data_IF_285806048137
#
_entry.id   IF_285806048137
#
_cell.length_a   1.000
_cell.length_b   1.000
_cell.length_c   1.000
_cell.angle_alpha   90.00
_cell.angle_beta   90.00
_cell.angle_gamma   90.00
#
_symmetry.space_group_name_H-M   'P 1'
#
loop_
_entity.id
_entity.type
_entity.pdbx_description
1 polymer ?
#
# COMPACT_ATOMS: atom_id res chain seq x y z
N UNK A 1 -71.38 -6.72 66.99
CA UNK A 1 -71.19 -5.21 66.75
C UNK A 1 -70.02 -5.07 66.94
N UNK A 2 -69.61 -4.72 65.17
CA UNK A 2 -68.13 -4.88 64.90
C UNK A 2 -67.15 -3.87 65.21
N UNK A 3 -66.28 -3.96 65.56
CA UNK A 3 -65.23 -2.78 65.74
C UNK A 3 -63.87 -3.09 64.64
N UNK A 4 -64.14 -2.51 63.99
CA UNK A 4 -63.17 -2.31 62.54
C UNK A 4 -61.46 -1.67 62.90
N UNK A 5 -60.44 -2.39 63.50
CA UNK A 5 -59.35 -2.12 63.77
C UNK A 5 -58.67 -1.45 62.45
N UNK A 6 -58.14 -0.30 62.09
CA UNK A 6 -57.68 0.29 61.20
C UNK A 6 -56.12 -0.46 60.85
N UNK A 7 -56.06 -0.71 59.81
CA UNK A 7 -54.97 -1.26 58.89
C UNK A 7 -54.30 0.40 57.89
N UNK A 8 -53.09 0.96 58.89
CA UNK A 8 -52.47 2.04 57.93
C UNK A 8 -52.15 1.66 56.67
N UNK A 9 -52.29 1.40 55.65
CA UNK A 9 -51.22 1.29 54.22
C UNK A 9 -49.94 2.68 54.46
N UNK A 10 -49.19 2.24 54.94
CA UNK A 10 -47.78 3.06 54.50
C UNK A 10 -47.77 3.25 53.08
N UNK A 11 -47.77 4.34 52.38
CA UNK A 11 -47.44 4.52 50.79
C UNK A 11 -45.71 4.69 51.06
N UNK A 12 -45.18 4.03 50.37
CA UNK A 12 -43.61 4.52 50.36
C UNK A 12 -42.87 5.15 49.57
N UNK A 13 -42.87 6.33 49.56
CA UNK A 13 -42.55 7.28 48.61
C UNK A 13 -41.27 6.64 47.40
N UNK A 14 -41.56 6.76 46.19
CA UNK A 14 -40.64 6.29 45.30
C UNK A 14 -39.40 6.88 45.59
N UNK A 15 -38.29 6.06 45.49
CA UNK A 15 -36.95 6.65 46.07
C UNK A 15 -36.41 7.28 44.95
N UNK A 16 -35.96 8.26 44.81
CA UNK A 16 -35.57 9.32 43.88
C UNK A 16 -34.35 8.47 43.31
N UNK A 17 -34.89 8.52 41.41
CA UNK A 17 -33.59 7.15 40.77
C UNK A 17 -32.69 8.43 40.40
N UNK A 18 -31.41 8.10 40.92
CA UNK A 18 -30.38 9.13 41.15
C UNK A 18 -29.70 8.11 39.42
N UNK A 19 -29.77 8.51 38.71
CA UNK A 19 -28.53 7.90 37.49
C UNK A 19 -27.61 7.85 37.67
N UNK A 20 -27.49 6.50 37.43
CA UNK A 20 -25.65 6.45 37.93
C UNK A 20 -24.56 6.84 37.08
N UNK A 21 -23.78 6.74 37.52
CA UNK A 21 -22.32 7.31 36.47
C UNK A 21 -22.28 6.59 35.46
N UNK A 22 -22.49 5.54 35.26
CA UNK A 22 -22.52 4.51 34.12
C UNK A 22 -23.94 5.20 32.77
N UNK A 23 -24.75 5.34 33.63
CA UNK A 23 -26.58 5.85 32.86
C UNK A 23 -26.38 7.52 32.58
N UNK A 24 -25.07 8.51 32.98
CA UNK A 24 -24.68 9.64 32.71
C UNK A 24 -23.92 9.27 31.49
N UNK A 25 -23.11 8.47 31.31
CA UNK A 25 -21.97 8.47 30.77
C UNK A 25 -22.83 7.86 29.42
N UNK A 26 -23.66 6.66 29.28
CA UNK A 26 -24.29 6.36 28.41
C UNK A 26 -25.19 7.64 27.59
N UNK A 27 -26.08 8.02 28.29
CA UNK A 27 -27.04 9.55 27.88
C UNK A 27 -25.78 10.16 27.22
N UNK A 28 -24.37 10.51 27.51
CA UNK A 28 -23.97 11.53 26.82
C UNK A 28 -23.26 10.77 25.76
N UNK A 29 -22.54 9.61 25.87
CA UNK A 29 -22.48 8.77 24.34
C UNK A 29 -23.74 9.34 23.09
N UNK A 30 -24.90 8.81 23.70
CA UNK A 30 -25.61 8.71 22.55
C UNK A 30 -26.37 9.83 22.27
N UNK A 31 -26.10 11.29 22.98
CA UNK A 31 -26.45 12.26 22.89
C UNK A 31 -25.59 13.21 22.31
N UNK A 32 -24.07 13.03 22.05
CA UNK A 32 -22.88 13.15 21.40
C UNK A 32 -22.66 12.45 20.16
N UNK A 33 -22.94 10.80 19.91
CA UNK A 33 -22.79 9.93 19.24
C UNK A 33 -22.44 10.40 17.37
N UNK A 34 -22.87 11.09 16.92
CA UNK A 34 -22.75 12.00 15.59
C UNK A 34 -22.07 12.54 15.83
N UNK A 35 -21.70 13.33 16.37
CA UNK A 35 -20.92 14.40 16.55
C UNK A 35 -19.32 14.09 16.75
N UNK A 36 -19.46 12.97 17.53
CA UNK A 36 -18.19 12.20 17.65
C UNK A 36 -17.66 11.37 16.41
N UNK A 37 -18.34 10.64 15.97
CA UNK A 37 -18.44 10.08 14.25
C UNK A 37 -18.18 11.18 13.27
N UNK A 38 -18.76 12.58 13.32
CA UNK A 38 -18.47 13.76 12.12
C UNK A 38 -16.97 14.06 12.51
N UNK A 39 -16.77 14.28 13.57
CA UNK A 39 -15.40 14.29 14.58
C UNK A 39 -14.56 13.21 13.79
N UNK A 40 -14.51 12.53 14.58
CA UNK A 40 -13.79 11.29 13.69
C UNK A 40 -13.55 10.99 12.31
N UNK A 41 -14.44 11.15 11.63
CA UNK A 41 -14.29 11.07 9.85
C UNK A 41 -13.48 12.27 9.44
N UNK A 42 -13.85 13.84 10.15
CA UNK A 42 -13.05 14.70 9.88
C UNK A 42 -11.84 14.51 10.29
N UNK A 43 -11.16 14.11 11.73
CA UNK A 43 -9.98 13.71 12.19
C UNK A 43 -9.20 12.97 11.02
N UNK A 44 -9.82 11.63 10.63
CA UNK A 44 -9.30 10.54 9.62
C UNK A 44 -9.04 11.43 7.94
N UNK A 45 -9.93 12.27 7.70
CA UNK A 45 -9.85 13.60 6.93
C UNK A 45 -8.93 13.93 6.97
N UNK A 46 -8.44 14.78 8.05
CA UNK A 46 -7.61 16.09 8.77
C UNK A 46 -6.21 15.25 8.42
N UNK A 47 -6.24 14.10 8.90
CA UNK A 47 -4.91 13.05 8.91
C UNK A 47 -4.36 12.57 7.39
N UNK A 48 -5.63 12.04 6.77
CA UNK A 48 -5.53 11.83 4.99
C UNK A 48 -4.83 12.95 4.88
N UNK A 49 -5.05 14.38 4.79
CA UNK A 49 -4.64 15.41 3.89
C UNK A 49 -3.83 15.99 4.46
N UNK A 50 -3.26 15.94 5.60
CA UNK A 50 -2.01 16.32 6.52
C UNK A 50 -1.06 15.52 5.99
N UNK A 51 -0.92 14.10 5.10
CA UNK A 51 0.16 12.73 4.90
C UNK A 51 0.33 13.29 3.50
N UNK A 52 -0.97 13.66 2.80
CA UNK A 52 -0.91 14.14 1.67
C UNK A 52 -0.11 15.22 1.18
N UNK A 53 -0.17 16.49 2.09
CA UNK A 53 0.44 17.51 2.24
C UNK A 53 2.16 17.71 2.99
N UNK A 54 1.89 16.40 3.37
CA UNK A 54 3.22 16.45 4.46
C UNK A 54 4.52 15.62 3.21
N UNK A 55 3.41 14.83 2.51
CA UNK A 55 4.44 14.39 1.47
C UNK A 55 4.80 15.06 0.11
N UNK A 56 3.61 16.39 0.32
CA UNK A 56 4.36 16.90 -1.30
C UNK A 56 5.63 18.12 -0.94
N UNK A 57 6.13 18.41 0.43
CA UNK A 57 6.77 18.98 1.10
C UNK A 57 8.48 18.67 1.02
N UNK A 58 8.63 17.16 0.33
CA UNK A 58 10.19 16.92 0.26
C UNK A 58 10.44 15.80 0.55
N UNK A 59 11.05 15.06 -0.35
CA UNK A 59 11.39 13.44 -0.34
C UNK A 59 11.90 12.94 1.16
N UNK A 60 12.79 13.43 1.67
CA UNK A 60 13.11 12.98 2.92
C UNK A 60 12.31 12.92 4.48
N UNK A 61 11.05 13.95 4.46
CA UNK A 61 9.61 13.83 5.08
C UNK A 61 9.05 13.26 4.74
N UNK A 62 9.10 12.32 3.39
CA UNK A 62 7.63 11.59 2.99
C UNK A 62 8.29 10.07 3.10
N UNK A 63 9.47 10.17 3.35
CA UNK A 63 10.27 8.73 3.54
C UNK A 63 10.13 8.26 5.04
N UNK A 64 10.64 9.44 6.06
CA UNK A 64 10.54 8.82 7.71
C UNK A 64 9.43 9.20 8.06
N UNK A 65 7.96 9.56 7.21
CA UNK A 65 6.74 9.48 7.30
C UNK A 65 5.99 8.13 6.71
N UNK A 66 6.74 7.67 5.89
CA UNK A 66 6.44 6.40 5.62
C UNK A 66 7.18 5.08 6.38
N UNK A 67 8.07 5.22 7.13
CA UNK A 67 8.78 4.12 7.92
C UNK A 67 8.04 4.49 9.00
N UNK A 68 7.83 5.45 9.96
CA UNK A 68 7.09 5.99 11.43
C UNK A 68 5.73 5.24 10.76
N UNK A 69 5.22 5.54 10.28
CA UNK A 69 3.68 5.15 9.93
C UNK A 69 3.57 3.76 9.68
N UNK A 70 4.85 3.32 8.79
CA UNK A 70 4.76 2.03 8.78
C UNK A 70 4.79 0.90 9.50
N UNK A 71 6.15 1.44 10.80
CA UNK A 71 6.31 0.93 11.72
C UNK A 71 5.85 0.75 13.39
N UNK A 72 4.94 1.52 13.24
CA UNK A 72 4.06 1.89 14.10
C UNK A 72 2.45 0.69 13.83
N UNK A 73 2.01 0.90 12.69
CA UNK A 73 1.15 -0.44 11.84
C UNK A 73 2.08 -1.46 12.25
N UNK A 74 2.84 -2.23 11.90
CA UNK A 74 3.51 -2.95 12.24
C UNK A 74 3.78 -4.05 13.73
N UNK A 75 3.92 -2.60 14.40
CA UNK A 75 4.33 -2.87 15.84
C UNK A 75 2.63 -3.19 16.40
N UNK A 76 1.48 -2.53 16.13
CA UNK A 76 0.25 -2.14 16.34
C UNK A 76 -0.43 -3.70 15.93
N UNK A 77 -0.25 -4.24 14.93
CA UNK A 77 0.13 -5.63 13.66
C UNK A 77 0.41 -6.85 14.76
N UNK A 78 1.15 -6.56 15.16
CA UNK A 78 2.20 -7.69 15.84
C UNK A 78 1.41 -7.52 17.30
N UNK A 79 1.06 -6.45 18.34
CA UNK A 79 0.48 -6.24 19.21
C UNK A 79 -0.64 -7.01 19.32
N UNK A 80 -1.96 -6.95 17.93
CA UNK A 80 -2.90 -7.48 17.99
C UNK A 80 -3.14 -8.88 17.33
N UNK A 81 -2.03 -9.50 16.72
CA UNK A 81 -1.20 -10.80 16.55
C UNK A 81 -1.23 -11.91 18.00
N UNK A 82 -0.64 -11.16 18.69
CA UNK A 82 -0.11 -12.06 20.14
C UNK A 82 -1.45 -11.87 21.18
N UNK A 83 -1.92 -10.42 21.27
CA UNK A 83 -2.94 -10.56 22.32
C UNK A 83 -4.33 -10.36 21.80
N UNK A 84 -4.52 -11.13 20.08
CA UNK A 84 -5.80 -10.72 19.99
C UNK A 84 -6.33 -11.74 19.11
N UNK A 85 -5.89 -13.39 19.56
CA UNK A 85 -6.43 -14.43 18.82
C UNK A 85 -7.55 -14.42 18.81
N UNK A 86 -8.19 -14.39 17.92
CA UNK A 86 -9.80 -14.10 17.55
C UNK A 86 -10.88 -15.42 18.05
N UNK A 87 -10.30 -16.08 18.00
CA UNK A 87 -11.10 -17.55 18.29
C UNK A 87 -11.96 -18.47 19.86
N UNK A 88 -10.41 -18.19 20.24
CA UNK A 88 -10.46 -18.09 22.08
C UNK A 88 -10.75 -17.38 23.08
N UNK A 89 -10.65 -15.70 22.09
CA UNK A 89 -11.43 -14.64 22.67
C UNK A 89 -13.54 -14.80 22.42
N UNK A 90 -13.32 -14.62 20.70
CA UNK A 90 -14.62 -14.90 20.72
C UNK A 90 -15.77 -16.10 21.41
N UNK A 91 -15.23 -16.95 21.71
CA UNK A 91 -16.01 -17.91 22.44
C UNK A 91 -15.86 -17.38 24.17
N UNK A 92 -14.84 -16.92 24.56
CA UNK A 92 -14.92 -16.48 26.00
C UNK A 92 -15.59 -15.21 26.08
N UNK A 93 -15.58 -14.47 24.67
CA UNK A 93 -16.70 -13.51 24.85
C UNK A 93 -18.02 -13.50 25.04
N UNK A 94 -18.66 -14.52 24.00
CA UNK A 94 -19.98 -14.42 23.97
C UNK A 94 -20.14 -15.40 25.53
N UNK A 95 -19.33 -16.16 26.35
CA UNK A 95 -19.39 -16.84 27.39
C UNK A 95 -19.00 -16.03 28.93
N UNK A 96 -18.31 -14.87 28.50
CA UNK A 96 -17.84 -13.73 29.56
C UNK A 96 -18.22 -12.67 29.86
N UNK A 97 -18.35 -12.21 30.87
CA UNK A 97 -18.54 -10.98 31.21
C UNK A 97 -18.20 -9.55 30.26
N UNK A 98 -19.23 -8.63 30.55
CA UNK A 98 -19.77 -7.13 29.34
C UNK A 98 -18.13 -6.91 29.51
N UNK A 99 -17.47 -6.64 30.38
CA UNK A 99 -16.19 -6.19 29.84
C UNK A 99 -15.39 -7.17 28.87
N UNK A 100 -15.08 -8.16 28.71
CA UNK A 100 -14.51 -9.29 27.72
C UNK A 100 -15.17 -8.86 26.26
N UNK A 101 -16.85 -8.43 26.27
CA UNK A 101 -17.31 -8.66 24.96
C UNK A 101 -16.73 -7.20 24.85
N UNK A 102 -16.98 -5.69 25.02
CA UNK A 102 -16.31 -4.36 24.94
C UNK A 102 -14.92 -4.71 24.47
N UNK A 103 -14.10 -5.71 24.73
CA UNK A 103 -12.79 -5.32 24.93
C UNK A 103 -13.16 -5.90 23.46
N UNK A 104 -13.36 -7.09 23.35
CA UNK A 104 -13.48 -7.76 21.40
C UNK A 104 -13.71 -7.09 20.69
N UNK A 105 -15.18 -6.24 20.65
CA UNK A 105 -15.63 -5.52 19.81
C UNK A 105 -14.87 -4.49 19.57
N UNK A 106 -14.13 -3.43 20.87
CA UNK A 106 -13.56 -2.15 20.75
C UNK A 106 -11.79 -3.12 19.63
N UNK A 107 -11.17 -4.52 20.01
CA UNK A 107 -10.32 -4.69 19.09
C UNK A 107 -10.26 -4.79 18.09
N UNK A 108 -11.47 -5.33 17.61
CA UNK A 108 -11.84 -5.67 16.42
C UNK A 108 -12.12 -4.41 15.76
N UNK A 109 -12.80 -3.76 15.81
CA UNK A 109 -12.83 -1.76 15.49
C UNK A 109 -11.88 -1.44 15.59
N UNK A 110 -10.78 -1.31 16.18
CA UNK A 110 -9.87 -0.73 16.30
C UNK A 110 -8.79 -1.86 14.84
N UNK A 111 -8.70 -2.88 14.62
CA UNK A 111 -8.15 -3.37 13.64
C UNK A 111 -8.15 -3.28 12.30
N UNK A 112 -10.27 -2.76 11.96
CA UNK A 112 -10.55 -2.55 11.11
C UNK A 112 -10.19 -1.10 10.73
N UNK A 113 -10.23 -0.15 11.50
CA UNK A 113 -9.31 1.50 11.38
C UNK A 113 -7.85 1.04 10.88
N UNK A 114 -7.43 -0.19 11.18
CA UNK A 114 -5.54 -0.09 11.34
C UNK A 114 -5.32 -0.61 9.20
N UNK A 115 -6.24 -1.52 9.35
CA UNK A 115 -6.12 -2.07 8.23
C UNK A 115 -6.52 -1.19 7.37
N UNK A 116 -7.57 0.02 7.22
CA UNK A 116 -8.67 1.18 6.43
C UNK A 116 -7.13 1.64 6.46
N UNK A 117 -6.85 2.77 7.45
CA UNK A 117 -5.67 3.62 7.82
C UNK A 117 -4.46 3.17 6.50
N UNK A 118 -3.74 1.77 6.81
CA UNK A 118 -2.76 1.54 6.39
C UNK A 118 -3.21 1.40 5.12
N UNK A 119 -4.23 0.68 4.40
CA UNK A 119 -4.36 0.55 2.81
C UNK A 119 -4.58 1.84 2.11
N UNK A 120 -5.11 2.79 2.98
CA UNK A 120 -5.18 4.44 2.02
C UNK A 120 -4.09 5.17 2.18
N UNK A 121 -3.18 4.66 2.83
CA UNK A 121 -1.97 5.49 3.14
C UNK A 121 -0.98 4.79 2.15
N UNK A 122 -0.85 3.62 1.80
CA UNK A 122 0.07 2.69 0.48
C UNK A 122 -0.55 3.21 -0.83
N UNK A 123 -2.34 3.32 -0.82
CA UNK A 123 -2.18 3.64 -2.42
C UNK A 123 -1.80 4.80 -2.79
N UNK A 124 -1.27 6.13 -2.08
CA UNK A 124 -0.55 7.11 -3.18
C UNK A 124 0.52 6.79 -3.91
N UNK A 125 1.55 6.18 -2.65
CA UNK A 125 2.66 5.81 -2.95
C UNK A 125 2.66 4.55 -4.41
N UNK A 126 1.83 3.58 -3.96
CA UNK A 126 1.93 2.83 -5.00
C UNK A 126 1.27 3.11 -6.70
N UNK A 127 0.33 3.95 -6.61
CA UNK A 127 -0.08 4.94 -7.64
C UNK A 127 0.74 5.62 -8.46
N UNK A 128 1.78 6.36 -7.76
CA UNK A 128 2.22 7.28 -8.12
C UNK A 128 3.36 6.00 -8.90
N UNK A 129 4.04 4.98 -8.36
CA UNK A 129 5.15 4.13 -8.72
C UNK A 129 4.25 2.87 -10.17
N UNK A 130 3.02 3.77 -10.57
CA UNK A 130 2.48 2.47 -11.13
C UNK A 130 2.35 2.99 -12.84
N UNK A 131 2.97 2.29 -14.09
CA UNK A 131 2.42 2.69 -15.20
C UNK A 131 1.25 2.15 -15.32
N UNK A 132 0.12 2.85 -15.98
CA UNK A 132 -1.32 2.52 -16.35
C UNK A 132 -1.18 1.70 -17.74
N UNK A 133 -1.86 0.87 -17.51
CA UNK A 133 -1.97 0.06 -18.81
C UNK A 133 -0.61 -1.11 -19.14
N UNK A 134 -0.02 -1.25 -18.06
CA UNK A 134 1.12 -2.01 -18.10
C UNK A 134 0.73 -3.28 -17.09
N UNK A 135 1.22 -4.35 -16.71
CA UNK A 135 1.51 -5.57 -15.88
C UNK A 135 1.34 -5.07 -14.12
N UNK A 136 2.24 -4.23 -14.11
CA UNK A 136 2.06 -3.58 -13.03
C UNK A 136 1.00 -2.95 -12.21
N UNK A 137 0.33 -2.41 -13.22
CA UNK A 137 -1.19 -2.15 -12.86
C UNK A 137 -1.96 -2.73 -11.94
N UNK A 138 -2.16 -3.96 -11.93
CA UNK A 138 -2.92 -4.87 -11.54
C UNK A 138 -2.98 -5.09 -9.94
N UNK A 139 -1.41 -4.81 -9.05
CA UNK A 139 -1.37 -4.85 -7.80
C UNK A 139 -1.85 -3.34 -7.21
N UNK A 140 -2.35 -2.67 -7.63
CA UNK A 140 -2.85 -1.12 -7.42
C UNK A 140 -3.95 -1.41 -7.42
N UNK A 141 -5.01 -1.84 -8.35
CA UNK A 141 -5.91 -2.25 -8.24
C UNK A 141 -6.59 -3.08 -7.22
N UNK A 142 -5.47 -4.46 -6.92
CA UNK A 142 -5.76 -5.31 -6.02
C UNK A 142 -5.74 -4.36 -4.76
N UNK A 143 -4.72 -3.73 -4.55
CA UNK A 143 -4.75 -2.82 -3.10
C UNK A 143 -6.03 -1.69 -2.88
N UNK A 144 -6.84 -1.29 -4.29
CA UNK A 144 -7.94 -0.60 -4.13
C UNK A 144 -8.97 -0.82 -4.08
N UNK A 145 -8.99 -1.98 -4.20
CA UNK A 145 -10.15 -3.16 -3.81
C UNK A 145 -10.15 -3.32 -2.45
N UNK A 146 -8.58 -3.70 -2.17
CA UNK A 146 -9.02 -4.20 -0.49
C UNK A 146 -9.06 -2.97 0.59
N UNK A 147 -8.74 -1.49 0.05
CA UNK A 147 -9.08 -0.54 0.95
C UNK A 147 -10.59 -0.26 0.75
N UNK A 148 -11.09 -0.01 -0.50
CA UNK A 148 -12.56 -0.40 -0.75
C UNK A 148 -13.37 -1.32 0.07
N UNK A 149 -13.30 -2.47 -0.16
CA UNK A 149 -13.30 -3.61 0.96
C UNK A 149 -13.44 -2.96 2.25
N UNK A 150 -11.86 -2.51 2.74
CA UNK A 150 -12.02 -2.14 4.04
C UNK A 150 -13.07 -1.12 4.79
N UNK A 151 -13.64 0.04 3.87
CA UNK A 151 -14.35 0.68 4.33
C UNK A 151 -16.00 0.10 4.40
N UNK A 152 -16.44 -1.16 3.96
CA UNK A 152 -17.68 -1.56 3.80
C UNK A 152 -17.67 -2.52 5.48
N UNK A 153 -17.87 -1.72 6.16
CA UNK A 153 -17.88 -2.73 7.54
C UNK A 153 -18.66 -3.62 7.86
N UNK A 154 -19.61 -3.92 6.73
CA UNK A 154 -20.83 -5.01 6.86
C UNK A 154 -20.32 -6.50 5.84
N UNK A 155 -20.19 -5.78 4.76
CA UNK A 155 -19.00 -6.88 3.81
C UNK A 155 -17.84 -7.84 4.70
N UNK A 156 -17.02 -6.78 5.17
CA UNK A 156 -16.00 -7.08 5.76
C UNK A 156 -15.87 -8.04 6.84
N UNK A 157 -17.31 -8.09 7.51
CA UNK A 157 -17.76 -8.59 8.55
C UNK A 157 -17.95 -10.33 8.54
N UNK A 158 -19.24 -9.53 7.63
CA UNK A 158 -19.90 -10.73 7.46
C UNK A 158 -19.53 -11.77 5.75
N UNK A 159 -18.18 -11.66 5.30
CA UNK A 159 -17.36 -12.06 3.98
C UNK A 159 -15.94 -12.10 4.36
N UNK A 160 -15.05 -11.27 4.40
CA UNK A 160 -13.77 -11.65 4.76
C UNK A 160 -13.40 -12.29 6.17
N UNK A 161 -14.03 -11.57 7.56
CA UNK A 161 -13.77 -11.90 8.70
C UNK A 161 -14.12 -13.65 8.74
N UNK A 162 -15.57 -13.86 7.86
CA UNK A 162 -16.29 -15.22 7.85
C UNK A 162 -15.42 -16.18 7.40
N UNK A 163 -14.41 -16.24 6.60
CA UNK A 163 -13.56 -17.18 5.66
C UNK A 163 -11.99 -16.71 6.04
N UNK A 164 -11.75 -17.33 7.05
CA UNK A 164 -9.99 -18.06 7.82
C UNK A 164 -9.16 -17.73 6.85
N UNK A 165 -9.29 -18.38 5.67
CA UNK A 165 -8.28 -18.06 4.00
C UNK A 165 -8.48 -16.48 3.64
N UNK A 166 -9.66 -16.17 3.62
CA UNK A 166 -9.77 -14.91 3.02
C UNK A 166 -9.40 -13.46 3.52
N UNK A 167 -9.48 -13.76 5.09
CA UNK A 167 -9.08 -12.93 6.22
C UNK A 167 -7.46 -12.67 6.21
N UNK A 168 -6.68 -13.94 5.82
CA UNK A 168 -5.33 -14.18 6.01
C UNK A 168 -4.49 -13.81 4.52
N UNK A 169 -5.16 -14.13 3.36
CA UNK A 169 -4.89 -13.43 2.35
C UNK A 169 -4.86 -11.71 2.15
N UNK A 170 -5.77 -11.10 2.79
CA UNK A 170 -6.47 -10.00 3.05
C UNK A 170 -5.04 -9.47 3.93
N UNK A 171 -5.16 -10.01 4.70
CA UNK A 171 -3.63 -9.61 6.12
C UNK A 171 -2.86 -9.74 5.33
N UNK A 172 -2.14 -10.70 4.35
CA UNK A 172 -0.75 -10.62 3.90
C UNK A 172 -0.43 -9.65 2.69
N UNK A 173 -1.67 -9.64 1.72
CA UNK A 173 -1.59 -8.38 1.01
C UNK A 173 -1.06 -7.45 1.33
N UNK A 174 -2.41 -6.84 2.63
CA UNK A 174 -2.19 -5.61 3.02
C UNK A 174 -0.41 -5.55 3.99
N UNK A 175 0.04 -6.50 4.30
CA UNK A 175 1.14 -6.57 5.02
C UNK A 175 2.53 -6.50 4.16
N UNK A 176 2.09 -7.12 2.83
CA UNK A 176 3.34 -7.45 1.91
C UNK A 176 3.15 -5.76 1.30
N UNK A 177 2.20 -5.53 1.23
CA UNK A 177 2.17 -3.80 0.45
C UNK A 177 2.81 -3.08 1.21
N UNK A 178 2.75 -2.90 2.83
CA UNK A 178 3.52 -1.82 3.70
C UNK A 178 4.51 -2.43 3.50
N UNK A 179 5.15 -3.71 3.46
CA UNK A 179 6.35 -4.20 3.79
C UNK A 179 7.47 -4.09 2.08
N UNK A 180 6.85 -3.79 1.32
CA UNK A 180 7.51 -3.46 0.19
C UNK A 180 7.56 -1.75 -0.07
N UNK A 181 7.03 -1.14 0.70
CA UNK A 181 7.24 0.12 0.88
C UNK A 181 7.85 0.43 1.55
N UNK A 182 7.84 0.30 3.21
CA UNK A 182 8.55 0.29 4.40
C UNK A 182 10.25 -0.05 4.12
N UNK A 183 10.39 -1.46 3.97
CA UNK A 183 11.46 -2.13 3.66
C UNK A 183 12.87 -0.89 2.92
N UNK A 184 12.29 -0.64 1.70
CA UNK A 184 13.33 0.37 0.96
C UNK A 184 13.42 1.77 1.46
N UNK A 185 12.52 2.30 2.19
CA UNK A 185 12.45 3.14 2.63
C UNK A 185 13.44 3.17 4.23
N UNK A 186 13.34 2.32 4.80
CA UNK A 186 14.53 2.01 6.03
C UNK A 186 15.98 1.54 4.99
N UNK A 187 16.22 0.76 3.79
CA UNK A 187 17.25 0.64 3.67
C UNK A 187 17.42 0.72 2.27
N UNK A 188 17.87 2.08 2.17
CA UNK A 188 17.78 3.00 0.55
C UNK A 188 18.70 2.01 -0.30
N UNK A 189 19.55 2.08 0.12
CA UNK A 189 20.57 1.17 -0.70
C UNK A 189 20.99 -0.40 -0.75
N UNK A 190 19.53 -1.27 -0.77
CA UNK A 190 19.12 -2.00 -0.89
C UNK A 190 18.20 -2.36 -2.23
N UNK A 191 18.57 -3.24 -3.13
CA UNK A 191 17.87 -3.72 -4.16
C UNK A 191 16.39 -4.15 -4.36
N UNK A 192 15.22 -3.51 -4.64
CA UNK A 192 13.69 -3.59 -4.60
C UNK A 192 13.66 -4.95 -5.03
N UNK A 193 14.29 -5.45 -5.50
CA UNK A 193 14.36 -7.08 -5.43
C UNK A 193 14.08 -7.66 -4.57
N UNK A 194 15.26 -7.26 -3.58
CA UNK A 194 15.56 -8.30 -2.21
C UNK A 194 14.48 -7.68 -1.25
N UNK A 195 14.08 -6.41 -0.96
CA UNK A 195 12.70 -5.82 -0.03
C UNK A 195 11.18 -6.77 -0.84
N UNK A 196 11.49 -6.72 -1.81
CA UNK A 196 9.94 -7.49 -2.42
C UNK A 196 9.94 -9.64 -1.95
N UNK A 197 11.47 -9.69 -1.72
CA UNK A 197 11.18 -10.85 -1.39
C UNK A 197 11.13 -11.12 -0.13
N UNK A 198 11.39 -10.56 0.58
CA UNK A 198 11.69 -10.19 2.08
C UNK A 198 10.38 -9.66 2.59
N UNK A 199 9.80 -8.69 2.04
CA UNK A 199 8.26 -8.73 1.67
C UNK A 199 7.54 -9.83 2.11
N UNK A 200 7.64 -10.58 0.78
CA UNK A 200 6.23 -11.93 0.81
C UNK A 200 6.88 -12.42 1.83
N UNK A 201 8.42 -13.05 2.19
CA UNK A 201 8.66 -14.25 3.12
C UNK A 201 7.81 -13.92 4.46
N UNK A 202 8.15 -12.26 4.84
CA UNK A 202 7.58 -11.97 6.01
C UNK A 202 5.91 -12.37 6.24
N UNK A 203 5.08 -11.78 4.96
CA UNK A 203 3.79 -11.67 4.59
C UNK A 203 3.42 -13.61 4.72
N UNK A 204 3.78 -14.19 4.35
CA UNK A 204 4.12 -15.71 4.06
C UNK A 204 4.30 -16.08 5.43
N UNK A 205 5.01 -15.75 6.09
CA UNK A 205 4.99 -16.19 8.00
C UNK A 205 4.20 -16.15 8.61
N UNK A 206 3.76 -14.20 8.49
CA UNK A 206 2.53 -13.90 9.16
C UNK A 206 1.10 -14.54 8.66
N UNK A 207 1.14 -15.29 7.45
CA UNK A 207 -0.33 -15.93 7.03
C UNK A 207 0.02 -16.90 7.58
N UNK A 208 1.14 -17.65 7.57
CA UNK A 208 1.42 -19.24 8.17
C UNK A 208 0.93 -19.16 9.83
N UNK A 209 1.20 -18.04 10.59
CA UNK A 209 1.06 -17.88 11.96
C UNK A 209 -0.47 -17.60 12.40
N UNK A 210 -1.07 -16.81 11.55
CA UNK A 210 -2.39 -17.28 11.51
C UNK A 210 -3.35 -18.33 11.50
N UNK A 211 -2.93 -19.33 10.33
CA UNK A 211 -3.26 -20.55 10.37
C UNK A 211 -2.52 -22.05 11.24
N UNK A 212 -1.53 -21.85 11.84
CA UNK A 212 -1.17 -22.84 12.78
C UNK A 212 -0.92 -22.22 13.90
N UNK A 213 -0.68 -23.22 15.39
CA UNK A 213 -0.34 -23.10 16.37
C UNK A 213 1.30 -23.66 16.99
N UNK A 214 2.04 -23.25 17.45
CA UNK A 214 3.12 -23.59 17.75
C UNK A 214 3.32 -25.22 17.88
N UNK A 215 2.63 -25.73 18.32
CA UNK A 215 2.22 -27.34 18.51
C UNK A 215 2.50 -28.16 17.49
N UNK A 216 2.16 -27.77 16.11
CA UNK A 216 1.83 -28.29 14.90
C UNK A 216 2.93 -27.99 14.39
N UNK A 217 4.13 -27.51 14.89
CA UNK A 217 5.45 -27.32 13.89
C UNK A 217 6.42 -28.78 15.05
N UNK A 218 5.80 -29.43 15.64
CA UNK A 218 6.07 -31.13 15.80
C UNK A 218 6.11 -31.91 15.00
N UNK A 219 5.08 -31.54 13.93
CA UNK A 219 5.14 -32.63 12.79
C UNK A 219 5.65 -31.89 11.44
N UNK A 220 6.87 -33.13 10.99
CA UNK A 220 7.46 -32.97 9.95
C UNK A 220 6.34 -32.26 8.82
N UNK A 221 5.00 -32.82 8.52
CA UNK A 221 4.57 -32.41 7.54
C UNK A 221 4.23 -31.03 7.12
N UNK A 222 4.05 -30.62 8.70
CA UNK A 222 3.36 -29.14 8.36
C UNK A 222 4.52 -27.73 7.95
N UNK A 223 6.26 -28.51 8.72
CA UNK A 223 7.14 -28.24 8.58
C UNK A 223 7.47 -27.65 6.51
N UNK A 224 7.28 -28.99 6.20
CA UNK A 224 7.13 -29.24 4.40
C UNK A 224 6.30 -28.52 3.86
N UNK A 225 5.28 -28.53 4.59
CA UNK A 225 3.81 -27.67 3.66
C UNK A 225 4.36 -25.95 4.06
N UNK A 226 4.83 -25.61 5.16
CA UNK A 226 5.47 -24.45 5.56
C UNK A 226 6.47 -23.72 4.65
N UNK A 227 7.42 -24.59 4.47
CA UNK A 227 8.70 -24.93 3.60
C UNK A 227 8.48 -24.39 2.31
N UNK A 228 7.40 -25.37 1.19
CA UNK A 228 7.27 -25.16 0.03
C UNK A 228 6.46 -24.18 0.01
N UNK A 229 5.61 -24.03 0.67
CA UNK A 229 4.63 -22.42 0.63
C UNK A 229 5.26 -21.26 0.54
N UNK A 230 5.82 -21.31 1.57
CA UNK A 230 6.90 -19.87 1.55
C UNK A 230 7.91 -19.90 0.18
N UNK A 231 8.54 -20.99 -0.03
CA UNK A 231 9.33 -21.07 -1.29
C UNK A 231 8.45 -20.94 -2.59
N UNK A 232 7.35 -21.41 -2.51
CA UNK A 232 6.31 -21.02 -3.52
C UNK A 232 5.90 -19.52 -3.93
N UNK A 233 5.49 -18.91 -2.56
CA UNK A 233 4.67 -17.54 -2.34
C UNK A 233 6.23 -16.57 -3.07
N UNK A 234 7.54 -16.79 -2.31
CA UNK A 234 8.89 -15.83 -3.21
C UNK A 234 9.18 -16.13 -4.59
N UNK A 235 9.06 -17.36 -4.85
CA UNK A 235 9.47 -17.93 -6.49
C UNK A 235 8.31 -17.46 -7.34
N UNK A 236 7.07 -17.31 -6.67
CA UNK A 236 6.08 -16.89 -7.42
C UNK A 236 6.09 -15.36 -7.37
N UNK A 237 6.80 -14.70 -6.31
CA UNK A 237 6.51 -12.85 -6.37
C UNK A 237 7.92 -12.66 -7.46
N UNK A 238 9.24 -13.55 -7.42
CA UNK A 238 10.14 -13.35 -8.11
C UNK A 238 10.00 -13.45 -9.59
N UNK A 239 8.95 -14.28 -10.15
CA UNK A 239 8.86 -14.84 -11.34
C UNK A 239 7.46 -13.56 -11.55
N UNK A 240 6.57 -13.03 -10.83
CA UNK A 240 5.68 -11.87 -10.83
C UNK A 240 6.08 -10.89 -10.90
N UNK A 241 7.36 -10.26 -10.45
CA UNK A 241 8.40 -9.14 -10.15
C UNK A 241 7.88 -7.88 -11.25
N UNK A 242 7.78 -8.13 -12.20
CA UNK A 242 7.45 -6.74 -13.55
C UNK A 242 5.91 -6.60 -13.12
N UNK A 243 5.24 -7.59 -12.81
CA UNK A 243 3.43 -7.27 -12.42
C UNK A 243 3.28 -6.57 -11.23
N UNK A 244 4.51 -5.88 -10.62
CA UNK A 244 4.61 -5.28 -8.92
C UNK A 244 5.21 -4.15 -9.30
N UNK A 245 4.77 -3.33 -8.88
CA UNK A 245 5.47 -1.32 -9.10
C UNK A 245 6.77 -1.63 -7.82
N UNK A 246 7.41 -1.14 -8.86
CA UNK A 246 8.74 -1.13 -7.14
C UNK A 246 9.04 0.09 -6.72
N UNK A 247 7.79 0.55 -5.68
CA UNK A 247 7.50 1.48 -4.62
C UNK A 247 8.91 1.67 -3.66
N UNK A 248 8.98 2.85 -3.40
CA UNK A 248 9.04 4.20 -3.80
C UNK A 248 8.97 4.97 -5.05
N UNK A 249 9.60 4.27 -6.16
CA UNK A 249 10.48 4.77 -6.77
C UNK A 249 9.46 4.98 -8.11
N UNK A 250 9.52 6.26 -9.15
CA UNK A 250 8.75 6.50 -9.94
C UNK A 250 9.11 7.59 -10.52
N UNK A 251 8.65 8.04 -12.06
CA UNK A 251 9.28 8.65 -13.43
C UNK A 251 8.76 10.36 -12.80
N UNK A 252 9.16 11.27 -12.27
CA UNK A 252 8.52 12.46 -11.87
C UNK A 252 8.37 13.06 -13.18
N UNK A 253 9.30 12.65 -14.44
CA UNK A 253 9.27 13.99 -15.17
C UNK A 253 9.51 13.17 -16.47
N UNK A 254 9.34 12.56 -17.53
CA UNK A 254 9.91 11.70 -18.99
C UNK A 254 8.99 12.53 -19.98
N UNK A 255 10.19 13.15 -20.60
CA UNK A 255 9.76 13.29 -22.33
C UNK A 255 10.87 12.96 -23.26
N UNK A 256 10.49 13.33 -24.37
CA UNK A 256 11.05 12.80 -25.46
C UNK A 256 10.81 14.00 -26.16
N UNK A 257 11.77 14.26 -27.27
CA UNK A 257 11.97 15.49 -28.01
C UNK A 257 13.71 15.13 -29.10
N UNK A 258 13.65 15.75 -30.12
CA UNK A 258 14.44 15.63 -31.23
C UNK A 258 15.84 16.60 -30.85
N UNK A 259 16.03 17.52 -29.53
CA UNK A 259 16.94 18.53 -29.03
C UNK A 259 17.06 18.94 -27.81
N UNK A 260 17.90 18.90 -26.83
CA UNK A 260 18.30 19.20 -25.95
C UNK A 260 18.93 20.33 -25.73
N UNK A 261 18.63 21.47 -25.15
CA UNK A 261 18.97 22.43 -24.14
C UNK A 261 20.91 22.77 -23.80
N UNK A 262 21.34 23.61 -23.54
CA UNK A 262 22.37 23.62 -22.88
C UNK A 262 22.48 23.39 -21.24
N UNK A 263 21.11 23.39 -21.13
CA UNK A 263 20.75 23.17 -19.37
C UNK A 263 20.23 21.26 -19.35
N UNK A 264 20.72 21.00 -20.17
CA UNK A 264 20.31 19.76 -19.82
C UNK A 264 18.49 19.01 -20.12
N UNK A 265 17.72 20.26 -20.18
CA UNK A 265 16.30 19.61 -20.72
C UNK A 265 16.31 19.58 -22.01
N UNK A 266 14.90 18.77 -22.26
CA UNK A 266 14.18 19.01 -23.78
C UNK A 266 13.97 20.42 -24.71
N UNK A 267 14.55 20.94 -25.64
CA UNK A 267 13.47 21.98 -26.40
C UNK A 267 12.36 22.06 -26.91
N UNK A 268 11.95 20.96 -26.54
CA UNK A 268 10.84 20.79 -27.18
C UNK A 268 10.03 19.05 -26.45
N UNK A 269 9.32 18.70 -26.36
CA UNK A 269 8.25 18.03 -25.43
C UNK A 269 7.53 17.46 -26.51
N UNK A 270 7.43 16.34 -26.99
CA UNK A 270 7.12 15.82 -28.21
C UNK A 270 5.73 14.34 -27.94
N UNK A 271 4.71 14.71 -28.28
CA UNK A 271 3.85 14.03 -28.47
C UNK A 271 3.61 13.12 -29.44
N UNK A 272 3.46 14.27 -30.72
CA UNK A 272 3.21 13.69 -32.05
C UNK A 272 4.07 14.22 -33.03
N UNK A 273 5.16 13.68 -33.65
CA UNK A 273 5.78 13.76 -34.56
C UNK A 273 5.63 13.23 -35.84
N UNK A 274 6.07 14.09 -36.76
CA UNK A 274 6.34 13.40 -38.49
C UNK A 274 7.82 12.81 -38.22
N UNK A 275 7.53 11.65 -39.19
CA UNK A 275 9.25 11.55 -39.51
C UNK A 275 10.20 12.06 -40.16
N UNK A 276 9.46 12.77 -41.36
CA UNK A 276 10.95 13.69 -41.75
C UNK A 276 11.33 14.81 -40.61
N UNK A 277 10.71 15.11 -39.61
CA UNK A 277 11.45 15.57 -38.65
C UNK A 277 12.68 15.08 -37.54
N UNK A 278 12.30 13.99 -37.49
CA UNK A 278 13.08 12.38 -37.10
C UNK A 278 14.56 12.05 -37.79
N UNK A 279 15.48 12.71 -37.13
CA UNK A 279 16.82 12.99 -37.25
C UNK A 279 17.50 12.41 -36.39
N UNK A 280 17.51 12.71 -35.01
CA UNK A 280 17.11 11.66 -33.77
C UNK A 280 16.19 11.98 -32.78
N UNK A 281 16.01 10.66 -31.71
CA UNK A 281 15.11 10.77 -30.85
C UNK A 281 15.98 11.00 -29.42
N UNK A 282 16.22 11.93 -28.62
CA UNK A 282 16.12 11.81 -27.54
C UNK A 282 15.22 11.89 -25.91
N UNK A 283 15.59 10.71 -25.25
CA UNK A 283 14.76 10.72 -24.30
C UNK A 283 15.35 11.42 -22.87
N UNK A 284 14.60 12.32 -21.90
CA UNK A 284 15.27 12.61 -20.66
C UNK A 284 13.91 12.03 -19.61
N UNK A 285 14.59 11.23 -18.61
CA UNK A 285 13.55 11.17 -17.23
C UNK A 285 14.35 11.14 -16.20
N UNK A 286 13.75 11.99 -15.55
CA UNK A 286 13.69 12.22 -14.19
C UNK A 286 13.11 11.40 -12.87
N UNK A 287 14.15 10.35 -12.38
CA UNK A 287 13.80 9.12 -11.77
C UNK A 287 13.55 9.86 -10.16
N UNK A 288 12.73 9.78 -9.59
CA UNK A 288 12.50 9.68 -8.28
C UNK A 288 12.81 8.43 -7.44
N UNK A 289 14.43 8.26 -6.66
CA UNK A 289 14.44 7.51 -5.53
C UNK A 289 14.97 7.32 -4.29
N UNK A 290 13.58 7.34 -3.81
CA UNK A 290 13.34 7.34 -2.09
C UNK A 290 14.64 6.72 -1.23
N UNK A 291 14.59 5.60 -1.88
CA UNK A 291 15.73 4.22 -0.87
C UNK A 291 16.73 4.59 -1.91
N UNK A 292 17.44 6.05 -1.80
CA UNK A 292 19.30 5.66 -2.17
C UNK A 292 19.05 5.29 -3.47
N UNK A 293 20.29 4.50 -4.06
CA UNK A 293 21.40 4.46 -5.38
C UNK A 293 21.21 2.45 -5.33
N UNK A 294 20.48 2.03 -4.66
CA UNK A 294 20.52 0.66 -4.26
C UNK A 294 20.08 -0.50 -6.23
N UNK A 295 19.27 -0.26 -6.46
CA UNK A 295 18.76 -0.13 -8.14
C UNK A 295 19.26 0.52 -8.92
N UNK A 296 20.01 -0.35 -10.23
CA UNK A 296 20.46 0.31 -11.50
C UNK A 296 19.09 0.93 -12.18
N UNK A 297 18.97 1.30 -13.16
CA UNK A 297 18.01 2.09 -13.87
C UNK A 297 18.58 1.60 -15.59
N UNK A 298 16.98 1.33 -16.34
CA UNK A 298 17.63 1.16 -17.38
C UNK A 298 16.73 2.28 -18.41
N UNK A 299 16.90 2.45 -19.68
CA UNK A 299 16.37 3.04 -20.45
C UNK A 299 15.75 2.02 -22.13
N UNK A 300 14.48 1.88 -21.97
CA UNK A 300 14.28 0.57 -22.97
C UNK A 300 13.43 1.61 -23.46
N UNK A 301 13.63 1.62 -25.16
CA UNK A 301 13.27 2.24 -26.00
C UNK A 301 12.47 1.23 -26.72
N UNK A 302 10.85 1.10 -27.04
CA UNK A 302 10.01 0.51 -27.59
C UNK A 302 9.20 1.36 -28.79
N UNK A 303 9.22 0.33 -30.09
CA UNK A 303 8.23 0.53 -30.93
C UNK A 303 7.16 -0.37 -31.28
N UNK A 304 5.68 -0.18 -31.25
CA UNK A 304 4.95 -0.82 -31.62
C UNK A 304 4.90 -1.91 -30.36
N UNK A 305 5.36 -1.66 -29.44
CA UNK A 305 5.57 -2.42 -27.97
C UNK A 305 6.82 -3.74 -28.53
N UNK A 306 7.47 -3.59 -29.23
CA UNK A 306 8.93 -4.10 -29.53
C UNK A 306 9.81 -3.44 -28.89
N UNK A 307 10.88 -3.98 -28.20
CA UNK A 307 12.34 -3.21 -27.98
C UNK A 307 13.29 -2.76 -29.17
N UNK A 308 13.43 -1.97 -29.32
CA UNK A 308 14.71 -1.63 -30.36
C UNK A 308 15.88 -1.24 -29.78
N UNK A 309 15.66 -0.91 -28.80
CA UNK A 309 17.47 0.04 -28.01
C UNK A 309 16.93 -0.36 -26.61
N UNK A 310 18.20 -0.54 -25.50
CA UNK A 310 18.52 -0.51 -24.34
C UNK A 310 19.60 0.10 -23.93
N UNK A 311 19.48 0.74 -22.59
CA UNK A 311 20.51 2.12 -22.24
C UNK A 311 20.57 1.76 -21.06
N UNK A 312 22.08 1.36 -20.83
CA UNK A 312 21.94 0.80 -18.90
C UNK A 312 22.55 2.81 -18.31
N UNK A 313 22.09 2.27 -17.05
CA UNK A 313 22.17 3.68 -16.15
C UNK A 313 23.68 4.00 -16.43
N UNK A 314 25.01 3.56 -16.50
CA UNK A 314 26.43 4.08 -16.53
C UNK A 314 26.30 4.34 -17.92
N UNK A 315 25.35 4.50 -18.49
CA UNK A 315 25.65 5.25 -20.42
C UNK A 315 24.93 6.08 -20.17
N UNK A 316 23.81 6.20 -19.53
CA UNK A 316 22.63 7.31 -19.95
C UNK A 316 22.39 8.32 -18.71
N UNK A 317 22.99 8.07 -17.67
CA UNK A 317 23.37 8.48 -16.37
C UNK A 317 23.45 10.28 -16.65
N UNK A 318 22.95 11.52 -16.46
CA UNK A 318 23.67 12.67 -16.20
C UNK A 318 23.22 13.55 -15.23
N UNK A 319 23.98 14.61 -15.28
CA UNK A 319 23.39 15.69 -13.53
C UNK A 319 22.19 15.74 -13.90
N UNK A 320 21.00 15.91 -12.93
CA UNK A 320 19.69 16.16 -12.96
C UNK A 320 19.35 16.77 -11.36
N UNK A 321 18.10 17.10 -11.60
CA UNK A 321 17.48 17.77 -10.08
C UNK A 321 18.07 17.06 -8.72
N UNK A 322 18.33 18.07 -7.69
CA UNK A 322 18.57 17.36 -6.24
C UNK A 322 17.28 16.28 -5.85
N UNK A 323 17.55 15.27 -5.63
CA UNK A 323 16.62 14.08 -4.73
C UNK A 323 16.15 13.11 -6.25
N UNK A 324 16.78 13.43 -7.61
CA UNK A 324 16.55 13.02 -8.63
C UNK A 324 17.41 12.10 -9.16
N UNK A 325 17.54 10.85 -9.97
CA UNK A 325 18.29 10.23 -11.14
C UNK A 325 18.43 10.67 -12.35
N UNK A 326 18.72 11.55 -13.22
CA UNK A 326 18.31 11.97 -14.30
C UNK A 326 19.03 11.00 -15.58
N UNK A 327 18.08 10.35 -16.62
CA UNK A 327 19.01 9.07 -17.20
C UNK A 327 18.63 9.94 -18.63
N UNK A 328 19.34 10.40 -19.98
CA UNK A 328 19.03 10.61 -21.03
C UNK A 328 19.89 9.55 -21.94
N UNK A 329 18.94 9.16 -22.91
CA UNK A 329 19.51 8.02 -24.05
C UNK A 329 18.40 8.42 -24.86
N UNK A 330 19.36 8.12 -26.44
CA UNK A 330 19.03 8.73 -27.31
C UNK A 330 19.05 7.86 -28.52
N UNK A 331 17.96 7.30 -30.06
CA UNK A 331 18.65 6.62 -31.19
C UNK A 331 18.88 7.83 -32.36
N UNK A 332 19.74 7.66 -32.94
CA UNK A 332 20.47 8.12 -34.14
C UNK A 332 20.70 7.43 -35.00
N UNK A 333 20.59 7.89 -36.39
CA UNK A 333 20.71 6.65 -37.96
C UNK A 333 20.75 5.89 -37.89
N UNK A 334 21.74 4.98 -37.49
CA UNK A 334 21.57 3.14 -37.74
C UNK A 334 20.49 2.75 -36.74
N UNK A 335 20.47 3.35 -35.60
CA UNK A 335 19.59 2.71 -34.31
C UNK A 335 18.35 3.04 -34.23
N UNK A 336 17.75 3.96 -35.75
CA UNK A 336 16.51 4.31 -35.85
C UNK A 336 15.44 3.03 -36.90
N UNK A 337 14.83 2.61 -36.42
CA UNK A 337 14.29 1.38 -37.17
C UNK A 337 14.00 2.03 -38.77
N UNK A 338 13.79 1.06 -40.00
CA UNK A 338 13.08 2.10 -40.85
C UNK A 338 11.39 2.26 -41.41
N UNK A 339 10.97 1.98 -40.36
CA UNK A 339 9.71 2.33 -40.56
C UNK A 339 9.44 2.81 -39.11
N UNK A 340 9.48 4.27 -38.74
CA UNK A 340 9.21 5.44 -37.84
C UNK A 340 7.89 5.52 -37.40
N UNK A 341 6.56 5.10 -37.80
CA UNK A 341 5.27 5.24 -38.23
C UNK A 341 5.07 3.90 -36.79
N UNK A 342 3.81 4.81 -35.80
CA UNK A 342 3.46 4.40 -35.07
C UNK A 342 3.51 4.12 -33.32
N UNK A 343 3.30 3.71 -32.50
CA UNK A 343 3.34 4.18 -31.09
C UNK A 343 5.04 3.72 -30.27
N UNK A 344 5.59 4.71 -29.52
CA UNK A 344 6.45 5.05 -29.45
C UNK A 344 6.52 4.69 -27.87
N UNK A 345 7.24 4.37 -27.07
CA UNK A 345 7.49 4.19 -25.34
C UNK A 345 8.80 4.49 -25.10
N UNK A 346 9.34 4.68 -23.80
CA UNK A 346 10.79 5.08 -23.51
C UNK A 346 10.34 4.01 -22.03
N UNK A 347 10.05 3.25 -21.67
CA UNK A 347 10.42 2.62 -20.40
C UNK A 347 11.65 2.51 -19.58
N UNK A 348 11.36 3.27 -18.05
CA UNK A 348 12.50 3.01 -17.61
C UNK A 348 12.08 2.01 -16.61
N UNK A 349 13.12 1.18 -16.72
CA UNK A 349 13.04 -0.04 -15.77
C UNK A 349 13.96 -0.26 -15.00
N UNK A 350 13.92 -0.84 -14.15
CA UNK A 350 15.22 -1.52 -13.02
C UNK A 350 15.69 -2.19 -13.12
N UNK A 351 16.92 -2.68 -13.36
CA UNK A 351 17.77 -3.98 -13.88
C UNK A 351 17.06 -5.38 -13.35
N UNK A 352 16.21 -5.36 -12.93
CA UNK A 352 15.51 -6.83 -12.19
C UNK A 352 14.36 -6.51 -12.98
N UNK A 353 14.13 -6.07 -14.05
CA UNK A 353 12.53 -5.82 -14.88
C UNK A 353 11.33 -5.09 -14.12
N UNK A 354 11.36 -4.60 -12.96
CA UNK A 354 10.30 -3.93 -12.49
C UNK A 354 10.44 -2.71 -13.26
N UNK A 355 8.73 -2.30 -13.91
CA UNK A 355 8.77 -1.08 -14.43
C UNK A 355 8.36 -0.22 -13.57
N UNK A 356 9.29 1.09 -13.70
CA UNK A 356 9.19 2.05 -12.89
C UNK A 356 8.28 3.34 -13.75
N UNK A 357 8.61 3.95 -14.67
CA UNK A 357 7.40 4.55 -15.37
C UNK A 357 7.66 4.29 -16.72
N UNK A 358 6.93 5.62 -17.74
CA UNK A 358 7.05 5.35 -19.47
C UNK A 358 6.79 6.77 -19.40
N UNK A 359 7.54 6.85 -20.64
CA UNK A 359 7.01 8.37 -21.53
C UNK A 359 6.92 7.55 -22.98
N UNK A 360 5.66 7.81 -23.30
CA UNK A 360 4.80 7.93 -24.56
C UNK A 360 4.61 8.81 -25.64
N UNK A 361 5.10 8.83 -27.02
CA UNK A 361 5.12 9.61 -28.44
C UNK A 361 4.76 8.83 -29.54
N UNK A 362 4.06 9.41 -30.18
CA UNK A 362 3.36 9.08 -31.37
C UNK A 362 3.61 9.32 -32.32
N UNK A 363 4.32 8.65 -33.61
CA UNK A 363 5.08 9.18 -35.21
C UNK A 363 3.74 9.12 -35.84
N UNK A 364 3.33 9.61 -37.07
CA UNK A 364 2.25 9.98 -37.89
C UNK A 364 2.74 10.73 -38.81
N UNK A 365 2.09 9.94 -39.89
CA UNK A 365 2.73 10.91 -41.65
C UNK A 365 1.40 12.11 -41.60
#
# INVERSE_FOLDING_TARGET
>A
MVYASGVSVRVVDPVPYAPSPRDKLKAFLKQHGRKLWWLHSAYALGLGVSVVVFAQKGFDHARWLAVSIGAAWMLVVLFFRIHGSGKGQANAALAGSTKHRVRFFAMTYALKNLYQGMLFFLLPFYWKSTTFWTPNAWFVVLLGVCAFLSTMDIVFDRVVFKFRALASVFHAVALFGCLNLVVPALFPDTRTLYSLLIAVGIASVAFWSIHFSLAMLKERIWIILFVLSTGGAVAGAYYARPAIPPVPMYVAKGAVGPMVLSDGRLAMVVRELHPSAIDKLIAITDVVVPGGKGDRLLHVWRHNGHEVHRATETTSKVDGPAGTVRLRSGLTGRDLPKNLVGDWSVDVETQDGQLVGRATFLVVE
#
